data_IF_042988101670
#
_entry.id   IF_042988101670
#
_cell.length_a   1.000
_cell.length_b   1.000
_cell.length_c   1.000
_cell.angle_alpha   90.00
_cell.angle_beta   90.00
_cell.angle_gamma   90.00
#
_symmetry.space_group_name_H-M   'P 1'
#
loop_
_entity.id
_entity.type
_entity.pdbx_description
1 polymer ?
#
# COMPACT_ATOMS: atom_id res chain seq x y z
N UNK A 1 -43.54 -9.71 12.35
CA UNK A 1 -41.98 -8.64 12.58
C UNK A 1 -41.45 -9.07 11.08
N UNK A 2 -40.80 -8.21 10.20
CA UNK A 2 -40.00 -8.31 8.78
C UNK A 2 -39.12 -8.09 9.21
N UNK A 3 -38.26 -9.58 9.54
CA UNK A 3 -36.77 -10.11 9.56
C UNK A 3 -35.52 -8.66 9.21
N UNK A 4 -35.32 -7.84 10.14
CA UNK A 4 -34.05 -6.79 9.69
C UNK A 4 -33.00 -7.75 9.00
N UNK A 5 -32.85 -8.14 7.49
CA UNK A 5 -31.75 -8.92 6.93
C UNK A 5 -30.72 -7.94 5.97
N UNK A 6 -30.93 -6.93 7.14
CA UNK A 6 -29.63 -5.48 6.77
C UNK A 6 -28.26 -5.72 7.40
N UNK A 7 -28.33 -6.26 8.83
CA UNK A 7 -27.14 -6.33 9.54
C UNK A 7 -26.18 -7.62 9.33
N UNK A 8 -25.56 -7.47 8.02
CA UNK A 8 -24.45 -8.28 7.39
C UNK A 8 -23.70 -7.99 6.38
N UNK A 9 -23.83 -6.48 5.69
CA UNK A 9 -23.23 -6.06 4.64
C UNK A 9 -22.25 -5.08 5.51
N UNK A 10 -20.94 -5.97 5.71
CA UNK A 10 -19.92 -5.02 6.01
C UNK A 10 -18.95 -4.67 4.52
N UNK A 11 -19.91 -3.61 3.82
CA UNK A 11 -19.52 -3.22 2.75
C UNK A 11 -18.24 -1.87 3.28
N UNK A 12 -16.90 -3.12 3.26
CA UNK A 12 -15.73 -2.71 2.42
C UNK A 12 -15.67 -1.85 1.81
N UNK A 13 -16.02 -0.18 2.27
CA UNK A 13 -15.65 0.44 0.79
C UNK A 13 -13.99 0.60 0.26
N UNK A 14 -14.48 -0.50 -1.06
CA UNK A 14 -12.79 -0.64 -1.64
C UNK A 14 -12.27 0.37 -1.91
N UNK A 15 -13.56 1.56 -3.08
CA UNK A 15 -12.87 2.51 -3.77
C UNK A 15 -12.26 3.75 -2.73
N UNK A 16 -11.87 3.49 -1.53
CA UNK A 16 -11.28 4.45 -0.78
C UNK A 16 -10.05 3.49 -0.40
N UNK A 17 -9.80 2.68 -0.04
CA UNK A 17 -8.41 1.77 -0.12
C UNK A 17 -7.82 1.65 -1.41
N UNK A 18 -8.34 1.35 -2.27
CA UNK A 18 -7.75 1.92 -3.59
C UNK A 18 -6.47 3.15 -3.85
N UNK A 19 -7.55 4.24 -3.34
CA UNK A 19 -7.06 5.60 -3.07
C UNK A 19 -6.02 5.49 -2.29
N UNK A 20 -6.11 4.87 -1.12
CA UNK A 20 -4.91 5.06 -0.34
C UNK A 20 -4.23 4.22 -0.67
N UNK A 21 -3.80 3.17 -1.25
CA UNK A 21 -2.71 2.27 -2.00
C UNK A 21 -1.68 3.39 -3.27
N UNK A 22 -3.25 3.68 -3.95
CA UNK A 22 -2.37 4.58 -5.08
C UNK A 22 -1.17 5.86 -4.62
N UNK A 23 -1.97 6.38 -3.38
CA UNK A 23 -1.39 7.82 -3.06
C UNK A 23 -0.36 6.96 -2.38
N UNK A 24 -0.48 6.43 -1.18
CA UNK A 24 0.81 5.59 -0.71
C UNK A 24 2.60 4.99 -1.78
N UNK A 25 1.76 5.04 -2.70
CA UNK A 25 2.63 4.89 -3.70
C UNK A 25 3.40 5.99 -4.30
N UNK A 26 2.16 6.56 -5.01
CA UNK A 26 2.74 8.01 -5.39
C UNK A 26 3.87 9.00 -4.34
N UNK A 27 3.61 9.20 -2.78
CA UNK A 27 3.98 9.33 -1.69
C UNK A 27 5.36 8.81 -1.38
N UNK A 28 5.46 7.20 -1.73
CA UNK A 28 6.74 6.45 -1.68
C UNK A 28 7.81 7.14 -2.94
N UNK A 29 6.96 6.97 -3.95
CA UNK A 29 8.27 7.48 -5.34
C UNK A 29 8.36 9.15 -5.40
N UNK A 30 7.68 10.17 -4.91
CA UNK A 30 8.05 11.40 -4.45
C UNK A 30 9.26 11.47 -3.42
N UNK A 31 8.87 10.52 -1.66
CA UNK A 31 10.63 10.67 -1.18
C UNK A 31 11.65 10.12 -2.17
N UNK A 32 11.55 9.42 -2.62
CA UNK A 32 12.30 8.74 -3.31
C UNK A 32 13.59 9.50 -4.32
N UNK A 33 12.60 10.46 -4.95
CA UNK A 33 12.99 11.42 -6.12
C UNK A 33 13.55 12.74 -5.09
N UNK A 34 13.31 12.93 -3.50
CA UNK A 34 13.74 13.78 -3.29
C UNK A 34 15.08 13.79 -2.68
N UNK A 35 15.16 12.46 -2.04
CA UNK A 35 16.34 11.92 -1.77
C UNK A 35 17.20 11.78 -2.77
N UNK A 36 17.14 11.39 -4.12
CA UNK A 36 18.13 11.26 -5.00
C UNK A 36 18.61 12.92 -5.21
N UNK A 37 17.66 13.74 -4.88
CA UNK A 37 17.94 15.33 -5.59
C UNK A 37 18.92 15.67 -4.53
N UNK A 38 18.50 15.20 -3.44
CA UNK A 38 19.53 16.11 -2.23
C UNK A 38 20.82 15.30 -2.39
N UNK A 39 20.96 13.67 -2.89
CA UNK A 39 22.35 12.96 -2.90
C UNK A 39 22.98 14.24 -3.97
N UNK A 40 22.39 14.57 -5.36
CA UNK A 40 22.76 15.38 -6.34
C UNK A 40 23.32 16.23 -5.96
N UNK A 41 22.58 17.15 -4.77
CA UNK A 41 23.06 18.49 -4.18
C UNK A 41 24.36 18.62 -3.75
N UNK A 42 24.25 17.18 -2.54
CA UNK A 42 25.33 16.82 -1.85
C UNK A 42 26.66 16.79 -2.30
N UNK A 43 26.55 16.20 -3.49
CA UNK A 43 27.18 15.12 -4.35
C UNK A 43 29.05 16.19 -4.45
N UNK A 44 28.93 17.93 -4.76
CA UNK A 44 29.55 18.38 -4.65
C UNK A 44 30.03 18.57 -3.12
N UNK A 45 29.84 19.14 -2.54
CA UNK A 45 30.05 19.23 -0.96
C UNK A 45 30.65 17.92 -0.78
N UNK A 46 30.40 16.64 -0.66
CA UNK A 46 30.74 15.44 -0.21
C UNK A 46 32.06 15.22 -0.80
N UNK A 47 32.72 16.09 -1.30
CA UNK A 47 34.08 16.27 -2.29
C UNK A 47 35.06 16.68 -1.05
N UNK A 48 34.20 17.84 -0.08
CA UNK A 48 34.75 18.27 0.85
C UNK A 48 34.69 17.38 2.20
N UNK A 49 34.02 16.79 2.27
CA UNK A 49 33.73 15.72 3.35
C UNK A 49 35.27 14.85 3.75
N UNK A 50 35.94 15.08 4.75
CA UNK A 50 37.26 14.43 5.36
C UNK A 50 37.25 13.35 6.39
N UNK A 51 37.44 12.44 6.60
CA UNK A 51 37.64 11.70 8.07
C UNK A 51 35.72 10.99 8.58
N UNK A 52 35.56 11.45 9.91
CA UNK A 52 34.54 11.21 10.10
C UNK A 52 32.55 11.38 9.82
N UNK A 53 32.96 12.19 8.89
CA UNK A 53 31.10 13.48 8.59
C UNK A 53 31.27 12.79 7.13
N UNK A 54 32.04 11.98 6.40
CA UNK A 54 31.47 11.34 5.50
C UNK A 54 31.30 10.13 5.84
N UNK A 55 31.94 9.53 6.59
CA UNK A 55 31.55 8.59 7.19
C UNK A 55 30.12 8.23 7.86
N UNK A 56 30.16 8.85 8.48
CA UNK A 56 28.56 9.32 9.45
C UNK A 56 27.48 9.69 7.96
N UNK A 57 27.88 10.45 7.14
CA UNK A 57 26.64 10.69 5.97
C UNK A 57 26.29 9.32 5.60
N UNK A 58 27.32 8.68 5.05
CA UNK A 58 27.12 6.96 3.86
C UNK A 58 26.61 6.32 5.10
N UNK A 59 26.11 6.34 5.95
CA UNK A 59 25.41 5.87 7.22
C UNK A 59 24.35 6.35 6.98
N UNK A 60 23.80 7.17 7.13
CA UNK A 60 23.17 7.88 7.25
C UNK A 60 22.12 7.64 5.58
N UNK A 61 22.66 8.30 4.27
CA UNK A 61 22.85 7.47 2.99
C UNK A 61 21.93 6.06 3.29
N UNK A 62 22.71 4.97 3.19
CA UNK A 62 22.11 3.62 3.79
C UNK A 62 20.99 3.33 4.01
N UNK A 63 20.87 4.28 5.59
CA UNK A 63 19.58 4.10 6.46
C UNK A 63 18.40 4.41 5.46
N UNK A 64 18.85 5.60 4.93
CA UNK A 64 18.00 6.34 4.11
C UNK A 64 17.11 5.04 2.58
N UNK A 65 18.48 4.82 2.11
CA UNK A 65 18.20 3.88 1.06
C UNK A 65 17.35 2.76 1.34
N UNK A 66 17.44 1.87 2.65
CA UNK A 66 17.03 0.80 3.07
C UNK A 66 15.75 1.33 3.58
N UNK A 67 15.52 2.04 3.75
CA UNK A 67 13.95 2.74 4.65
C UNK A 67 13.06 2.73 3.30
N UNK A 68 13.38 3.23 2.35
CA UNK A 68 12.54 3.71 1.23
C UNK A 68 12.18 2.18 0.41
N UNK A 69 13.30 1.51 0.69
CA UNK A 69 12.71 0.06 -0.14
C UNK A 69 12.06 -0.68 0.60
N UNK A 70 12.26 -0.36 1.88
CA UNK A 70 11.09 -1.29 3.15
C UNK A 70 10.17 -0.89 2.65
N UNK A 71 9.41 0.59 2.38
CA UNK A 71 8.67 1.05 2.28
C UNK A 71 8.34 0.80 0.74
N UNK A 72 8.44 0.43 -0.26
CA UNK A 72 8.49 0.21 -1.32
C UNK A 72 7.88 -1.31 -0.92
N UNK A 73 8.35 -2.07 -0.54
CA UNK A 73 8.05 -3.56 -0.21
C UNK A 73 7.09 -3.68 0.39
N UNK A 74 6.47 -2.85 1.73
CA UNK A 74 5.71 -3.40 2.13
C UNK A 74 4.38 -2.98 1.41
N UNK A 75 4.22 -1.20 1.03
CA UNK A 75 3.32 -0.73 -0.10
C UNK A 75 2.84 -2.26 -1.15
N UNK A 76 4.22 -2.69 -1.83
CA UNK A 76 3.72 -3.68 -2.76
C UNK A 76 2.73 -5.05 -2.15
N UNK A 77 3.21 -5.63 -1.22
CA UNK A 77 2.58 -6.48 0.20
C UNK A 77 1.45 -6.15 0.21
N UNK A 78 1.25 -4.80 0.88
CA UNK A 78 -0.21 -4.57 1.13
C UNK A 78 -1.09 -4.41 0.03
N UNK A 79 -0.91 -3.86 -1.18
CA UNK A 79 -1.57 -4.23 -2.82
C UNK A 79 -2.04 -4.79 -3.36
N UNK A 80 -0.48 -6.21 -2.91
CA UNK A 80 -1.17 -7.52 -3.10
C UNK A 80 -2.35 -8.06 -1.96
N UNK A 81 -2.15 -8.20 -0.76
CA UNK A 81 -3.28 -8.42 0.09
C UNK A 81 -4.89 -7.81 0.25
N UNK A 82 -4.69 -6.33 -0.70
CA UNK A 82 -5.72 -5.94 -0.73
C UNK A 82 -6.86 -6.37 -2.09
N UNK A 83 -6.00 -6.46 -3.22
CA UNK A 83 -6.70 -7.13 -4.10
C UNK A 83 -6.48 -8.83 -3.66
N UNK A 84 -5.97 -9.75 -3.18
CA UNK A 84 -6.42 -10.74 -2.47
C UNK A 84 -7.74 -11.00 -1.79
N UNK A 85 -8.11 -10.05 -0.72
CA UNK A 85 -9.39 -9.67 -0.03
C UNK A 85 -10.54 -9.58 -1.01
N UNK A 86 -10.09 -8.54 -2.04
CA UNK A 86 -11.48 -7.92 -2.48
C UNK A 86 -11.64 -8.83 -3.73
N UNK A 87 -10.82 -9.93 -4.48
CA UNK A 87 -11.28 -11.09 -5.06
C UNK A 87 -11.98 -11.70 -4.19
N UNK A 88 -11.67 -12.49 -2.82
CA UNK A 88 -11.90 -13.89 -2.00
C UNK A 88 -13.32 -12.86 -1.33
N UNK A 89 -13.78 -12.03 -1.57
CA UNK A 89 -15.00 -11.40 -0.91
C UNK A 89 -15.94 -11.42 -2.05
N UNK A 90 -15.78 -11.01 -3.22
CA UNK A 90 -16.81 -10.97 -4.16
C UNK A 90 -16.82 -12.16 -5.01
N UNK A 91 -16.07 -13.05 -4.70
CA UNK A 91 -16.30 -14.55 -4.72
C UNK A 91 -17.33 -15.02 -4.00
N UNK A 92 -17.08 -15.11 -2.86
CA UNK A 92 -17.79 -15.59 -1.33
C UNK A 92 -19.25 -14.40 -1.75
N UNK A 93 -19.40 -13.48 -2.06
CA UNK A 93 -20.85 -12.36 -2.19
C UNK A 93 -21.39 -13.40 -3.48
N UNK A 94 -20.59 -13.44 -4.77
CA UNK A 94 -21.79 -14.06 -5.83
C UNK A 94 -22.08 -15.70 -5.27
N UNK A 95 -21.35 -16.18 -4.48
CA UNK A 95 -21.73 -17.83 -4.39
C UNK A 95 -22.87 -17.36 -3.48
N UNK A 96 -22.52 -16.77 -2.57
CA UNK A 96 -23.84 -16.97 -1.47
C UNK A 96 -25.16 -16.33 -2.06
N UNK A 97 -24.89 -14.98 -3.05
CA UNK A 97 -25.94 -14.41 -3.91
C UNK A 97 -27.04 -15.61 -4.71
N UNK A 98 -25.90 -16.62 -5.54
CA UNK A 98 -26.41 -17.25 -6.74
C UNK A 98 -27.14 -18.45 -5.56
N UNK A 99 -26.76 -19.01 -4.57
CA UNK A 99 -27.76 -19.72 -3.39
C UNK A 99 -28.70 -19.21 -3.12
N UNK A 100 -28.79 -18.22 -2.82
CA UNK A 100 -29.70 -17.35 -2.21
C UNK A 100 -31.08 -17.52 -3.74
N UNK A 101 -30.62 -16.76 -4.85
CA UNK A 101 -31.56 -16.58 -5.56
C UNK A 101 -32.41 -18.41 -6.33
N UNK A 102 -31.37 -19.23 -5.82
CA UNK A 102 -32.24 -21.09 -6.21
C UNK A 102 -32.55 -21.42 -5.06
N UNK A 103 -32.58 -20.94 -3.68
CA UNK A 103 -34.11 -20.87 -3.15
C UNK A 103 -35.16 -20.29 -2.99
N UNK A 104 -34.95 -18.98 -3.46
CA UNK A 104 -35.92 -17.96 -4.23
C UNK A 104 -36.67 -18.30 -5.27
N UNK A 105 -36.26 -19.08 -5.87
CA UNK A 105 -36.87 -19.46 -7.40
C UNK A 105 -38.06 -20.86 -7.19
N UNK A 106 -37.49 -21.75 -5.83
CA UNK A 106 -38.15 -23.13 -5.88
C UNK A 106 -39.51 -23.04 -4.59
N UNK A 107 -39.95 -21.80 -4.63
CA UNK A 107 -41.31 -21.55 -4.04
C UNK A 107 -42.25 -20.84 -4.86
#
# INVERSE_FOLDING_TARGET
MPDNLTDGYILVDYGHMNNAGDDMVRQTQAIARTLASLEAELAELRKTWYGSDADTYRQKQAAWDQAVRNMETLLNSHAALLTDISGNYKYSENSLSQMWSEISIGR
#
